data_IF_655521235833
#
_entry.id   IF_655521235833
#
_cell.length_a   1.000
_cell.length_b   1.000
_cell.length_c   1.000
_cell.angle_alpha   90.00
_cell.angle_beta   90.00
_cell.angle_gamma   90.00
#
_symmetry.space_group_name_H-M   'P 1'
#
loop_
_entity.id
_entity.type
_entity.pdbx_description
1 polymer ?
#
# COMPACT_ATOMS: atom_id res chain seq x y z
N UNK A 1 9.41 -0.36 24.97
CA UNK A 1 10.00 0.57 23.41
C UNK A 1 8.95 0.25 21.92
N UNK A 2 9.42 0.66 20.68
CA UNK A 2 8.33 0.73 19.96
C UNK A 2 9.45 -0.50 19.24
N UNK A 3 10.40 -0.96 19.19
CA UNK A 3 11.07 -2.00 18.73
C UNK A 3 10.71 -3.59 19.66
N UNK A 4 10.64 -3.00 20.70
CA UNK A 4 10.58 -4.65 21.35
C UNK A 4 8.90 -5.05 21.06
N UNK A 5 8.23 -4.02 20.61
CA UNK A 5 6.55 -4.37 20.27
C UNK A 5 6.59 -5.26 18.87
N UNK A 6 7.54 -4.39 18.05
CA UNK A 6 7.92 -5.15 16.88
C UNK A 6 8.52 -6.29 16.80
N UNK A 7 9.65 -7.03 17.85
CA UNK A 7 9.95 -7.86 18.28
C UNK A 7 8.95 -9.40 19.04
N UNK A 8 8.33 -8.79 19.09
CA UNK A 8 7.04 -9.70 20.04
C UNK A 8 6.03 -9.62 18.94
N UNK A 9 6.13 -9.47 17.18
CA UNK A 9 5.17 -9.58 16.58
C UNK A 9 3.76 -8.74 17.05
N UNK A 10 3.74 -8.04 18.06
CA UNK A 10 2.36 -6.88 18.33
C UNK A 10 2.60 -5.76 17.12
N UNK A 11 3.12 -6.14 16.44
CA UNK A 11 3.00 -4.82 14.79
C UNK A 11 3.28 -5.52 13.49
N UNK A 12 2.08 -5.42 12.48
CA UNK A 12 1.85 -5.93 11.51
C UNK A 12 2.26 -4.73 10.35
N UNK A 13 2.08 -3.75 10.49
CA UNK A 13 2.21 -2.50 9.90
C UNK A 13 3.34 -1.44 10.08
N UNK A 14 3.95 -0.46 9.26
CA UNK A 14 4.67 0.65 10.53
C UNK A 14 4.12 1.70 9.18
N UNK A 15 3.85 2.73 9.94
CA UNK A 15 3.98 3.75 9.11
C UNK A 15 5.10 4.79 9.46
N UNK A 16 6.02 5.66 9.23
CA UNK A 16 7.58 6.42 9.51
C UNK A 16 7.26 7.64 9.29
N UNK A 17 6.67 8.12 9.32
CA UNK A 17 6.91 10.13 8.59
C UNK A 17 7.76 10.58 9.10
N UNK A 18 9.10 10.76 8.89
CA UNK A 18 10.31 11.78 9.87
C UNK A 18 10.24 12.98 8.69
N UNK A 19 9.88 14.29 9.89
CA UNK A 19 10.06 15.67 9.45
C UNK A 19 11.38 16.14 10.69
N UNK A 20 12.56 16.71 10.15
CA UNK A 20 13.72 16.84 10.42
C UNK A 20 14.69 15.74 10.70
N UNK A 21 16.16 16.58 10.84
CA UNK A 21 17.21 15.52 11.20
C UNK A 21 17.45 14.83 11.87
N UNK A 22 17.24 15.23 13.52
CA UNK A 22 16.90 14.55 14.37
C UNK A 22 15.50 13.37 14.25
N UNK A 23 14.60 14.02 13.75
CA UNK A 23 13.75 12.43 13.61
C UNK A 23 13.83 11.42 12.94
N UNK A 24 14.98 11.75 11.93
CA UNK A 24 15.01 10.96 10.69
C UNK A 24 16.92 9.92 11.50
N UNK A 25 17.13 10.81 12.06
CA UNK A 25 18.71 9.61 12.63
C UNK A 25 17.45 8.87 14.02
N UNK A 26 16.63 9.44 15.24
CA UNK A 26 16.25 8.42 15.41
C UNK A 26 15.08 7.23 14.79
N UNK A 27 14.67 7.83 14.22
CA UNK A 27 13.97 6.97 13.33
C UNK A 27 14.25 5.70 12.04
N UNK A 28 16.12 5.87 12.28
CA UNK A 28 17.18 4.84 11.56
C UNK A 28 16.91 3.58 12.14
N UNK A 29 16.87 3.02 13.35
CA UNK A 29 16.79 2.33 13.81
C UNK A 29 15.67 1.27 13.87
N UNK A 30 14.22 2.25 14.05
CA UNK A 30 12.88 2.07 13.69
C UNK A 30 13.13 1.08 12.36
N UNK A 31 13.09 2.07 10.99
CA UNK A 31 13.56 1.85 10.21
C UNK A 31 13.84 -0.09 9.56
N UNK A 32 14.83 0.00 10.23
CA UNK A 32 16.35 -1.24 9.80
C UNK A 32 15.55 -2.75 10.89
N UNK A 33 14.84 -2.45 11.96
CA UNK A 33 14.42 -3.41 12.54
C UNK A 33 13.00 -3.54 11.79
N UNK A 34 12.35 -2.74 11.32
CA UNK A 34 11.39 -3.57 10.34
C UNK A 34 11.59 -4.11 8.89
N UNK A 35 12.52 -3.93 8.74
CA UNK A 35 13.40 -4.51 7.47
C UNK A 35 13.51 -5.78 7.84
N UNK A 36 14.20 -6.34 8.91
CA UNK A 36 14.97 -6.95 9.49
C UNK A 36 13.73 -8.24 10.13
N UNK A 37 12.54 -7.11 10.07
CA UNK A 37 11.50 -8.43 10.60
C UNK A 37 10.55 -8.58 9.35
N UNK A 38 10.92 -8.06 8.43
CA UNK A 38 10.24 -8.22 7.28
C UNK A 38 8.53 -7.46 7.26
N UNK A 39 8.66 -6.30 8.24
CA UNK A 39 7.42 -5.90 8.51
C UNK A 39 7.26 -5.01 7.63
N UNK A 40 6.07 -5.02 6.79
CA UNK A 40 6.06 -3.76 5.24
C UNK A 40 6.02 -2.18 6.35
N UNK A 41 6.64 -1.40 5.54
CA UNK A 41 6.82 -0.27 6.29
C UNK A 41 6.53 1.21 5.13
N UNK A 42 6.08 1.81 5.70
CA UNK A 42 6.10 3.22 4.62
C UNK A 42 6.88 4.40 5.63
N UNK A 43 7.46 5.21 4.40
CA UNK A 43 8.07 6.23 4.97
C UNK A 43 7.44 7.51 4.44
N UNK A 44 6.22 7.71 3.73
CA UNK A 44 5.40 8.33 3.36
C UNK A 44 3.43 8.31 3.30
N UNK A 45 3.15 9.39 4.03
CA UNK A 45 1.47 9.40 4.06
C UNK A 45 0.85 8.55 2.70
N UNK A 46 1.18 9.54 1.49
CA UNK A 46 0.75 8.59 0.67
C UNK A 46 0.68 7.39 -0.12
N UNK A 47 1.75 6.65 0.32
CA UNK A 47 2.18 5.57 0.37
C UNK A 47 1.28 4.72 1.34
N UNK A 48 1.41 5.19 2.46
CA UNK A 48 0.37 4.47 3.27
C UNK A 48 -1.10 4.70 3.40
N UNK A 49 -1.76 5.84 2.74
CA UNK A 49 -2.80 5.58 2.26
C UNK A 49 -3.28 4.95 0.90
N UNK A 50 -2.44 4.68 0.39
CA UNK A 50 -2.32 3.47 -0.92
C UNK A 50 -2.85 1.91 -0.41
N UNK A 51 -2.08 2.05 0.82
CA UNK A 51 -1.48 0.54 1.30
C UNK A 51 -3.02 0.52 1.79
N UNK A 52 -3.38 1.48 2.49
CA UNK A 52 -4.60 1.28 3.54
C UNK A 52 -6.05 1.01 2.23
N UNK A 53 -6.08 1.72 1.08
CA UNK A 53 -6.91 1.16 0.06
C UNK A 53 -6.84 -0.03 -0.37
N UNK A 54 -5.80 -0.51 -0.71
CA UNK A 54 -5.41 -1.60 -1.24
C UNK A 54 -5.96 -2.93 -0.03
N UNK A 55 -6.11 -2.56 1.19
CA UNK A 55 -6.23 -3.59 2.16
C UNK A 55 -7.76 -3.42 2.41
N UNK A 56 -8.27 -2.28 1.79
CA UNK A 56 -9.75 -2.35 2.22
C UNK A 56 -10.53 -2.69 0.93
N UNK A 57 -9.89 -3.09 -0.29
CA UNK A 57 -10.87 -3.29 -1.60
C UNK A 57 -9.81 -4.54 -1.51
N UNK A 58 -9.09 -5.24 -1.18
CA UNK A 58 -9.16 -6.71 -1.01
C UNK A 58 -9.65 -7.61 0.50
N UNK A 59 -10.41 -6.93 1.33
CA UNK A 59 -11.14 -7.40 2.04
C UNK A 59 -12.83 -6.82 2.04
N UNK A 60 -13.12 -6.31 0.82
CA UNK A 60 -14.64 -6.40 0.30
C UNK A 60 -14.95 -7.16 -0.31
N UNK A 61 -13.90 -7.99 -1.19
CA UNK A 61 -13.91 -9.27 -2.23
C UNK A 61 -13.67 -8.14 -3.27
N UNK A 62 -12.46 -6.91 -3.42
CA UNK A 62 -11.98 -6.27 -4.61
C UNK A 62 -11.59 -7.64 -5.30
N UNK A 63 -12.31 -7.46 -6.98
CA UNK A 63 -11.82 -8.75 -7.82
C UNK A 63 -10.28 -8.74 -7.72
N UNK A 64 -9.92 -9.70 -7.41
CA UNK A 64 -8.74 -10.24 -7.32
C UNK A 64 -8.38 -10.21 -8.83
N UNK A 65 -7.41 -8.94 -9.20
CA UNK A 65 -7.18 -8.57 -10.90
C UNK A 65 -7.05 -10.29 -11.61
N UNK A 66 -7.53 -10.87 -12.52
CA UNK A 66 -7.08 -11.41 -13.23
C UNK A 66 -5.72 -11.31 -14.51
N UNK A 67 -4.48 -12.44 -13.61
CA UNK A 67 -3.13 -12.29 -13.84
C UNK A 67 -3.51 -12.31 -15.38
N UNK A 68 -3.66 -10.79 -16.52
CA UNK A 68 -2.89 -11.03 -17.70
C UNK A 68 -1.50 -10.66 -17.90
N UNK A 69 -1.32 -11.59 -19.35
CA UNK A 69 0.08 -10.98 -20.12
C UNK A 69 0.22 -9.62 -20.51
N UNK A 70 0.93 -8.76 -20.41
CA UNK A 70 1.54 -7.92 -20.66
C UNK A 70 1.30 -7.33 -22.30
N UNK A 71 1.24 -8.54 -23.19
CA UNK A 71 0.54 -8.38 -24.74
C UNK A 71 -0.68 -8.22 -24.68
N UNK A 72 -1.44 -8.73 -23.53
CA UNK A 72 -2.80 -8.70 -23.52
C UNK A 72 -3.49 -7.25 -22.71
N UNK A 73 -2.78 -7.13 -21.76
CA UNK A 73 -3.02 -5.44 -21.23
C UNK A 73 -2.95 -4.60 -22.03
N UNK A 74 -1.87 -4.37 -22.85
CA UNK A 74 -1.79 -3.48 -24.26
C UNK A 74 -2.54 -3.16 -24.99
N UNK A 75 -3.48 -4.83 -25.30
CA UNK A 75 -4.52 -5.16 -25.79
C UNK A 75 -5.88 -4.14 -25.87
N UNK A 76 -6.01 -4.11 -24.57
CA UNK A 76 -7.44 -3.24 -23.89
C UNK A 76 -7.22 -2.08 -24.31
N UNK A 77 -9.04 -1.20 -24.40
CA UNK A 77 -9.10 -0.31 -24.88
C UNK A 77 -8.61 0.80 -23.16
N UNK A 78 -7.39 1.36 -24.22
CA UNK A 78 -7.21 2.45 -23.11
C UNK A 78 -8.18 3.13 -22.16
N UNK A 79 -8.29 3.70 -21.43
CA UNK A 79 -9.15 4.73 -20.17
C UNK A 79 -8.62 5.84 -20.97
N UNK A 80 -9.72 6.31 -21.92
CA UNK A 80 -9.69 7.98 -22.28
C UNK A 80 -10.06 8.42 -21.32
N UNK A 81 -10.01 9.61 -20.98
CA UNK A 81 -10.31 10.21 -19.87
C UNK A 81 -11.78 10.67 -20.34
N UNK A 82 -12.89 11.21 -19.85
CA UNK A 82 -13.78 11.44 -20.43
C UNK A 82 -14.90 10.85 -20.99
N UNK A 83 -14.25 9.47 -20.99
CA UNK A 83 -15.36 8.35 -21.65
C UNK A 83 -16.01 7.81 -20.47
N UNK A 84 -16.16 8.21 -19.14
CA UNK A 84 -16.55 7.42 -18.50
C UNK A 84 -17.94 6.48 -18.54
N UNK A 85 -18.34 5.56 -18.58
CA UNK A 85 -19.60 4.79 -18.58
C UNK A 85 -20.49 5.46 -17.44
N UNK A 86 -21.34 6.07 -17.84
CA UNK A 86 -21.99 6.80 -17.11
C UNK A 86 -23.13 5.32 -16.26
N UNK A 87 -22.92 5.45 -14.94
CA UNK A 87 -23.90 4.90 -14.06
C UNK A 87 -23.48 3.99 -13.40
N UNK A 88 -23.61 3.28 -12.29
CA UNK A 88 -23.28 2.38 -10.96
C UNK A 88 -23.25 1.21 -11.46
N UNK A 89 -23.65 0.61 -12.68
CA UNK A 89 -24.13 -0.71 -13.27
C UNK A 89 -22.20 -1.08 -13.63
N UNK A 90 -21.25 0.08 -14.55
CA UNK A 90 -19.84 -0.62 -14.68
C UNK A 90 -19.13 -0.88 -14.22
N UNK A 91 -19.73 -1.26 -12.71
CA UNK A 91 -18.58 -1.41 -11.57
C UNK A 91 -18.89 -2.77 -11.05
N UNK A 92 -20.09 -3.53 -11.85
CA UNK A 92 -20.63 -4.78 -11.18
C UNK A 92 -20.16 -5.95 -11.69
N UNK A 93 -19.44 -6.00 -12.44
CA UNK A 93 -18.88 -7.71 -13.07
C UNK A 93 -16.97 -7.81 -12.30
#
# INVERSE_FOLDING_TARGET
HIVDRMVNGDVQLLVNTSEGEQSIRDSLSIRRTALSLRIPYFTTVSAALACVHAIEAARLGGRVLEAVSLQEYHRRPQYTPGQEPSGREAYRR
#
